data_IF_754631302085
#
_entry.id   IF_754631302085
#
_cell.length_a   1.000
_cell.length_b   1.000
_cell.length_c   1.000
_cell.angle_alpha   90.00
_cell.angle_beta   90.00
_cell.angle_gamma   90.00
#
_symmetry.space_group_name_H-M   'P 1'
#
loop_
_entity.id
_entity.type
_entity.pdbx_description
1 polymer ?
#
# COMPACT_ATOMS: atom_id res chain seq x y z
N UNK A 1 -1.54 6.35 -10.96
CA UNK A 1 -2.78 6.12 -10.74
C UNK A 1 -2.84 6.32 -9.36
N UNK A 2 -4.02 6.52 -9.18
CA UNK A 2 -4.71 7.10 -7.91
C UNK A 2 -5.57 5.70 -7.13
N UNK A 3 -5.43 4.89 -6.52
CA UNK A 3 -6.58 4.45 -5.78
C UNK A 3 -6.72 4.96 -4.67
N UNK A 4 -8.45 4.41 -4.14
CA UNK A 4 -9.20 5.23 -3.25
C UNK A 4 -9.30 3.59 -2.35
N UNK A 5 -8.98 4.01 -0.65
CA UNK A 5 -9.13 2.92 0.05
C UNK A 5 -10.49 2.71 0.10
N UNK A 6 -11.21 1.83 -0.40
CA UNK A 6 -12.71 1.67 -0.61
C UNK A 6 -13.63 1.66 0.47
N UNK A 7 -12.80 0.86 1.44
CA UNK A 7 -13.35 0.76 3.30
C UNK A 7 -11.79 0.65 4.24
N UNK A 8 -11.64 2.06 4.44
CA UNK A 8 -10.54 2.59 5.50
C UNK A 8 -11.66 2.81 7.12
N UNK A 9 -12.64 3.40 6.77
CA UNK A 9 -13.83 3.72 7.89
C UNK A 9 -14.75 3.02 7.47
N UNK A 10 -15.84 2.13 8.01
CA UNK A 10 -16.56 1.38 8.15
C UNK A 10 -17.08 1.63 9.63
N UNK A 11 -18.22 2.28 10.05
CA UNK A 11 -18.69 2.12 11.47
C UNK A 11 -19.28 1.32 12.17
N UNK A 12 -19.44 0.31 11.15
CA UNK A 12 -19.89 -1.51 10.93
C UNK A 12 -18.32 -1.90 11.35
N UNK A 13 -18.81 -2.67 12.58
CA UNK A 13 -17.75 -3.80 13.37
C UNK A 13 -17.25 -4.64 12.53
N UNK A 14 -17.26 -4.66 11.11
CA UNK A 14 -17.03 -5.63 10.18
C UNK A 14 -14.94 -5.48 9.49
N UNK A 15 -14.46 -6.23 9.81
CA UNK A 15 -13.02 -5.93 9.72
C UNK A 15 -12.20 -4.71 9.10
N UNK A 16 -12.39 -4.19 10.27
CA UNK A 16 -11.65 -2.93 10.09
C UNK A 16 -9.96 -2.61 10.88
N UNK A 17 -9.43 -2.67 9.79
CA UNK A 17 -7.62 -2.33 9.68
C UNK A 17 -7.00 -2.02 8.71
N UNK A 18 -7.79 -1.48 7.70
CA UNK A 18 -6.14 -1.46 6.65
C UNK A 18 -5.01 -0.62 6.72
N UNK A 19 -4.19 -0.48 7.21
CA UNK A 19 -3.09 0.08 7.07
C UNK A 19 -2.91 0.54 5.62
N UNK A 20 -2.19 1.82 5.38
CA UNK A 20 -2.18 1.93 3.92
C UNK A 20 -1.49 3.06 3.32
N UNK A 21 -0.28 2.73 2.68
CA UNK A 21 0.63 3.78 2.78
C UNK A 21 1.13 4.15 1.01
N UNK A 22 1.35 5.00 0.70
CA UNK A 22 2.30 4.86 -0.39
C UNK A 22 3.50 5.26 -0.53
N UNK A 23 4.75 5.08 -1.36
CA UNK A 23 5.52 5.81 -1.12
C UNK A 23 6.36 5.96 -2.58
N UNK A 24 7.47 7.04 -3.10
CA UNK A 24 7.37 7.78 -3.71
C UNK A 24 9.40 8.15 -4.14
N UNK A 25 9.56 6.94 -5.26
CA UNK A 25 10.67 7.46 -5.87
C UNK A 25 11.78 8.87 -6.04
N UNK A 26 10.46 9.58 -6.38
CA UNK A 26 10.59 10.97 -6.87
C UNK A 26 11.30 11.73 -5.39
N UNK A 27 10.37 11.27 -4.44
CA UNK A 27 10.29 12.25 -3.26
C UNK A 27 10.76 10.87 -2.05
N UNK A 28 12.18 10.35 -1.80
CA UNK A 28 11.88 9.14 -1.41
C UNK A 28 12.13 8.76 0.09
N UNK A 29 12.41 10.11 0.84
CA UNK A 29 11.88 10.43 2.22
C UNK A 29 11.05 11.24 2.73
N UNK A 30 9.93 11.26 1.93
CA UNK A 30 8.57 11.69 2.45
C UNK A 30 7.61 10.27 2.75
N UNK A 31 6.76 10.60 3.70
CA UNK A 31 5.90 9.56 4.60
C UNK A 31 5.14 10.28 4.11
N UNK A 32 4.00 9.24 3.56
CA UNK A 32 2.27 9.64 2.99
C UNK A 32 1.04 9.21 3.64
N UNK A 33 1.65 7.89 4.77
CA UNK A 33 0.52 7.30 4.74
C UNK A 33 -0.99 7.59 5.83
N UNK A 34 -0.32 8.86 6.40
CA UNK A 34 -1.14 9.67 7.85
C UNK A 34 -1.73 10.76 7.15
N UNK A 35 -1.23 11.10 5.84
CA UNK A 35 -1.79 12.33 5.15
C UNK A 35 -2.58 12.12 4.11
N UNK A 36 -2.17 11.35 3.11
CA UNK A 36 -2.94 11.05 2.06
C UNK A 36 -4.36 10.23 2.03
N UNK A 37 -5.41 10.53 1.30
CA UNK A 37 -6.63 9.81 1.48
C UNK A 37 -6.29 8.86 0.23
N UNK A 38 -5.51 8.30 0.04
CA UNK A 38 -5.56 7.38 -1.83
C UNK A 38 -4.27 7.00 -1.63
N UNK A 39 -4.14 6.26 -2.47
CA UNK A 39 -2.58 5.13 -2.81
C UNK A 39 -2.16 5.09 -4.30
N UNK A 40 -1.05 5.86 -4.27
CA UNK A 40 -0.82 6.00 -5.62
C UNK A 40 0.18 4.57 -5.86
N UNK A 41 -0.18 4.07 -7.61
CA UNK A 41 0.88 3.49 -7.89
C UNK A 41 1.20 3.61 -9.32
N UNK A 42 2.11 3.24 -9.87
CA UNK A 42 2.60 3.22 -11.11
C UNK A 42 3.66 4.48 -11.33
N UNK A 43 3.60 5.25 -12.34
CA UNK A 43 4.58 6.56 -12.39
C UNK A 43 4.31 7.70 -11.05
N UNK A 44 5.52 8.20 -10.78
CA UNK A 44 5.58 8.43 -9.46
C UNK A 44 4.63 10.01 -9.29
N UNK A 45 4.18 10.47 -8.08
CA UNK A 45 3.05 11.45 -8.20
C UNK A 45 3.62 12.70 -8.06
N UNK A 46 4.61 12.94 -7.70
CA UNK A 46 5.91 14.14 -7.63
C UNK A 46 5.31 15.12 -9.37
N UNK A 47 4.80 14.35 -10.28
CA UNK A 47 4.71 14.75 -11.24
C UNK A 47 5.81 14.89 -12.46
N UNK A 48 5.72 15.82 -13.30
CA UNK A 48 7.02 16.33 -14.65
C UNK A 48 8.32 16.93 -13.40
N UNK A 49 8.36 17.34 -12.40
CA UNK A 49 9.31 17.81 -12.48
C UNK A 49 10.02 16.36 -12.04
N UNK A 50 9.44 15.30 -11.71
CA UNK A 50 10.78 14.05 -11.62
C UNK A 50 11.57 13.55 -12.87
N UNK A 51 12.51 15.03 -12.99
CA UNK A 51 13.01 14.62 -14.50
C UNK A 51 13.91 13.64 -14.82
N UNK A 52 14.05 12.43 -14.31
CA UNK A 52 14.72 11.42 -14.62
C UNK A 52 13.76 10.01 -14.67
N UNK A 53 13.77 9.69 -15.85
CA UNK A 53 12.74 8.50 -16.15
C UNK A 53 12.78 7.45 -15.30
N UNK A 54 11.70 7.03 -14.57
CA UNK A 54 11.89 5.71 -14.06
C UNK A 54 11.44 5.83 -12.81
N UNK A 55 10.98 7.08 -12.36
CA UNK A 55 9.88 7.33 -11.28
C UNK A 55 8.71 6.64 -10.83
N UNK A 56 8.71 6.21 -9.52
CA UNK A 56 7.53 4.65 -9.74
C UNK A 56 6.96 5.31 -8.10
N UNK A 57 5.61 5.66 -7.97
CA UNK A 57 4.78 5.19 -6.82
C UNK A 57 4.46 3.98 -6.17
N UNK A 58 4.84 3.21 -5.01
CA UNK A 58 3.99 2.10 -4.90
C UNK A 58 3.21 2.54 -3.28
N UNK A 59 2.09 0.99 -3.30
CA UNK A 59 1.62 1.38 -2.06
C UNK A 59 1.35 -0.23 -1.43
N UNK A 60 1.36 0.43 -0.06
CA UNK A 60 1.71 -0.29 0.99
C UNK A 60 0.51 -0.95 1.41
N UNK A 61 -0.09 -2.25 1.70
CA UNK A 61 -1.58 -2.42 2.52
C UNK A 61 -0.93 -3.30 3.88
N UNK A 62 -1.89 -3.52 4.62
CA UNK A 62 -1.82 -4.48 6.03
C UNK A 62 -3.07 -4.59 6.09
N UNK A 63 -3.47 -5.83 6.33
CA UNK A 63 -4.72 -6.11 6.92
C UNK A 63 -4.73 -6.92 7.70
N UNK A 64 -5.30 -6.36 9.06
CA UNK A 64 -5.48 -6.99 10.35
C UNK A 64 -6.24 -7.88 10.77
N UNK A 65 -5.91 -9.18 10.53
CA UNK A 65 -6.93 -10.26 10.20
C UNK A 65 -6.86 -11.04 11.70
N UNK A 66 -6.39 -10.31 13.16
CA UNK A 66 -6.67 -10.81 14.16
C UNK A 66 -7.91 -11.11 14.72
N UNK A 67 -9.06 -10.44 14.12
CA UNK A 67 -10.21 -10.68 13.96
C UNK A 67 -11.65 -11.77 13.48
N UNK A 68 -10.26 -11.80 12.45
CA UNK A 68 -11.05 -13.71 11.54
C UNK A 68 -11.14 -14.00 12.57
N UNK A 69 -12.29 -14.91 12.90
CA UNK A 69 -12.99 -15.83 13.67
C UNK A 69 -12.26 -17.52 13.03
N UNK A 70 -10.82 -17.17 13.29
CA UNK A 70 -10.03 -18.33 13.16
C UNK A 70 -10.78 -19.58 14.27
N UNK A 71 -11.38 -20.65 13.60
CA UNK A 71 -12.01 -21.17 14.55
C UNK A 71 -11.00 -22.18 15.61
N UNK A 72 -10.13 -21.93 16.67
CA UNK A 72 -8.83 -22.89 17.16
C UNK A 72 -9.64 -23.86 17.49
N UNK A 73 -8.78 -25.16 16.73
CA UNK A 73 -9.33 -26.61 17.62
C UNK A 73 -9.74 -27.39 16.18
N UNK A 74 -10.19 -26.84 14.83
CA UNK A 74 -10.19 -27.33 13.80
C UNK A 74 -9.38 -27.13 12.74
N UNK A 75 -9.59 -28.04 11.44
CA UNK A 75 -8.51 -27.74 10.65
C UNK A 75 -9.67 -26.92 9.57
N UNK A 76 -9.05 -25.36 9.75
CA UNK A 76 -9.74 -24.50 8.63
C UNK A 76 -8.76 -24.37 7.47
N UNK A 77 -9.45 -24.26 6.45
CA UNK A 77 -8.86 -23.64 4.97
C UNK A 77 -9.61 -22.24 4.16
N UNK A 78 -9.01 -21.41 4.29
CA UNK A 78 -9.34 -20.28 3.18
C UNK A 78 -9.81 -20.89 1.84
N UNK A 79 -10.95 -20.85 1.54
CA UNK A 79 -11.51 -21.67 0.46
C UNK A 79 -11.46 -20.70 -0.33
N UNK A 80 -11.54 -19.11 -0.52
CA UNK A 80 -11.44 -17.56 -1.25
C UNK A 80 -11.34 -16.52 -0.48
N UNK A 81 -10.28 -15.78 -1.32
CA UNK A 81 -10.28 -14.16 -1.08
C UNK A 81 -10.20 -13.55 -1.94
N UNK A 82 -11.03 -12.38 -2.04
CA UNK A 82 -10.65 -11.20 -2.54
C UNK A 82 -10.47 -10.21 -2.64
N UNK A 83 -9.73 -9.59 -3.07
CA UNK A 83 -9.19 -8.00 -3.03
C UNK A 83 -9.48 -7.02 -4.11
N UNK A 84 -10.51 -5.91 -3.84
CA UNK A 84 -11.00 -4.93 -4.30
C UNK A 84 -10.51 -4.00 -4.52
N UNK A 85 -10.60 -3.03 -5.49
CA UNK A 85 -9.97 -1.56 -5.34
C UNK A 85 -10.67 -0.96 -6.42
N UNK A 86 -11.24 0.54 -5.86
CA UNK A 86 -11.90 1.22 -6.75
C UNK A 86 -10.41 2.25 -7.21
N UNK A 87 -10.75 2.46 -8.81
CA UNK A 87 -9.61 3.49 -9.30
C UNK A 87 -10.49 4.89 -9.38
N UNK A 88 -9.38 6.13 -8.74
CA UNK A 88 -10.49 7.23 -8.52
C UNK A 88 -9.61 7.75 -9.30
N UNK A 89 -8.49 8.22 -9.90
CA UNK A 89 -7.93 8.98 -11.16
C UNK A 89 -6.61 8.11 -11.28
N UNK A 90 -6.51 8.45 -13.07
CA UNK A 90 -4.99 8.18 -13.58
C UNK A 90 -4.82 8.84 -15.05
N UNK A 91 -4.09 8.58 -15.50
CA UNK A 91 -3.38 9.51 -17.04
C UNK A 91 -3.68 8.85 -18.17
N UNK A 92 -3.80 7.55 -17.63
CA UNK A 92 -4.58 6.67 -18.82
C UNK A 92 -6.23 5.89 -18.84
N UNK A 93 -7.19 5.77 -19.84
CA UNK A 93 -8.20 5.86 -20.10
C UNK A 93 -8.22 3.70 -20.42
N UNK A 94 -7.05 3.32 -20.08
CA UNK A 94 -7.08 1.93 -20.01
C UNK A 94 -6.89 0.87 -18.86
N UNK A 95 -7.45 -0.10 -18.51
CA UNK A 95 -6.79 -0.70 -17.77
C UNK A 95 -5.42 -1.07 -17.57
N UNK A 96 -4.61 -0.97 -16.17
CA UNK A 96 -3.73 -1.25 -15.45
C UNK A 96 -3.58 -2.16 -14.85
N UNK A 97 -2.13 -2.67 -15.16
CA UNK A 97 -1.74 -3.72 -14.85
C UNK A 97 -0.98 -3.56 -13.36
N UNK A 98 -1.68 -3.57 -12.53
CA UNK A 98 -0.99 -3.87 -11.45
C UNK A 98 -0.58 -5.38 -10.61
N UNK A 99 0.76 -5.07 -9.81
CA UNK A 99 1.44 -6.23 -9.44
C UNK A 99 1.47 -6.15 -7.90
N UNK A 100 1.03 -7.63 -6.98
CA UNK A 100 0.66 -7.54 -6.05
C UNK A 100 1.84 -8.36 -5.14
N UNK A 101 3.00 -7.72 -4.62
CA UNK A 101 4.19 -8.44 -4.52
C UNK A 101 4.08 -8.64 -2.56
N UNK A 102 4.00 -9.58 -1.87
CA UNK A 102 4.05 -9.70 -0.39
C UNK A 102 5.12 -8.87 0.02
N UNK A 103 4.66 -8.11 1.28
CA UNK A 103 5.95 -7.58 1.78
C UNK A 103 6.40 -8.12 3.09
N UNK A 104 7.70 -8.20 3.23
CA UNK A 104 7.70 -9.63 4.30
C UNK A 104 8.81 -8.41 5.74
N UNK A 105 8.79 -7.28 5.59
CA UNK A 105 9.22 -6.51 6.55
C UNK A 105 7.84 -5.79 7.65
N UNK A 106 8.38 -5.48 8.62
CA UNK A 106 6.97 -4.72 9.29
C UNK A 106 7.52 -2.99 8.96
N UNK A 107 6.26 -2.44 8.20
CA UNK A 107 6.48 -1.19 8.52
C UNK A 107 5.21 -0.40 9.15
N UNK A 108 6.15 1.10 8.94
CA UNK A 108 5.01 1.90 10.44
C UNK A 108 4.13 2.84 9.03
N UNK A 109 3.10 3.10 9.08
CA UNK A 109 2.32 4.00 7.70
C UNK A 109 2.59 5.08 7.90
N UNK A 110 3.07 5.95 9.07
CA UNK A 110 3.03 7.10 9.73
C UNK A 110 4.69 7.92 9.21
N UNK A 111 5.17 6.82 9.33
CA UNK A 111 7.06 7.03 8.79
C UNK A 111 7.30 5.93 7.74
N UNK A 112 6.98 5.48 7.22
CA UNK A 112 7.18 4.40 5.75
C UNK A 112 7.42 5.84 4.37
N UNK A 113 8.62 5.41 4.01
CA UNK A 113 9.08 6.53 2.79
C UNK A 113 10.02 5.37 1.69
N UNK A 114 10.15 5.31 0.71
CA UNK A 114 10.99 4.58 -0.28
C UNK A 114 12.19 4.54 0.16
N UNK A 115 13.14 4.81 1.10
CA UNK A 115 13.70 4.53 1.50
C UNK A 115 13.82 3.57 3.01
N UNK A 116 12.81 3.68 3.81
CA UNK A 116 12.56 2.98 5.05
C UNK A 116 11.08 2.81 5.32
N UNK A 117 11.64 1.67 6.17
CA UNK A 117 10.34 1.10 6.38
C UNK A 117 10.12 1.20 7.71
N UNK A 118 10.07 1.98 8.69
CA UNK A 118 10.06 3.23 9.67
C UNK A 118 11.20 3.67 9.85
N UNK A 119 11.14 4.50 11.11
CA UNK A 119 12.18 5.35 11.55
C UNK A 119 13.38 4.52 11.97
N UNK A 120 13.97 5.64 11.29
CA UNK A 120 15.92 4.65 10.70
C UNK A 120 16.31 3.17 11.02
N UNK A 121 15.17 2.40 10.27
CA UNK A 121 15.06 1.40 9.31
C UNK A 121 14.97 1.61 7.62
N UNK A 122 16.20 1.02 7.30
CA UNK A 122 15.69 0.93 5.84
C UNK A 122 15.54 -0.64 4.59
N UNK A 123 14.42 -0.51 3.92
CA UNK A 123 14.27 -1.64 3.49
C UNK A 123 15.84 -2.18 2.63
N UNK A 124 15.83 -3.62 2.18
CA UNK A 124 16.99 -4.02 1.55
C UNK A 124 17.64 -3.35 0.58
N UNK A 125 16.44 -3.18 -0.83
CA UNK A 125 15.88 -2.32 -1.49
C UNK A 125 15.23 -1.26 -1.42
N UNK A 126 15.41 -0.22 -1.94
CA UNK A 126 14.26 0.92 -2.00
C UNK A 126 13.15 0.86 -2.65
N UNK A 127 12.07 0.88 -2.28
CA UNK A 127 10.68 1.35 -2.45
C UNK A 127 10.16 -0.11 -2.33
N UNK A 128 10.32 -0.74 -1.21
CA UNK A 128 9.73 -1.88 -0.36
C UNK A 128 9.60 -3.07 -0.75
N UNK A 129 10.28 -3.62 -1.73
CA UNK A 129 9.73 -4.89 -2.28
C UNK A 129 10.58 -5.95 -1.24
N UNK A 130 11.79 -5.75 -0.66
CA UNK A 130 12.36 -6.62 0.23
C UNK A 130 13.11 -5.99 1.40
N UNK A 131 13.29 -6.98 2.39
CA UNK A 131 14.23 -6.92 3.94
C UNK A 131 15.04 -7.90 3.81
#
# INVERSE_FOLDING_TARGET
MELTNGNAYSATNAYDVAEGAYIDSCNPNAAYGSSSSYLSVGLSNGGPACTNAGHESRSLLRFDISNVPIMDGDAWQVVEAHFEMYRISGSSNYDTDVSLPSVHCNWVESTVTWNQCWTNNTWQSPGGLRC
#
